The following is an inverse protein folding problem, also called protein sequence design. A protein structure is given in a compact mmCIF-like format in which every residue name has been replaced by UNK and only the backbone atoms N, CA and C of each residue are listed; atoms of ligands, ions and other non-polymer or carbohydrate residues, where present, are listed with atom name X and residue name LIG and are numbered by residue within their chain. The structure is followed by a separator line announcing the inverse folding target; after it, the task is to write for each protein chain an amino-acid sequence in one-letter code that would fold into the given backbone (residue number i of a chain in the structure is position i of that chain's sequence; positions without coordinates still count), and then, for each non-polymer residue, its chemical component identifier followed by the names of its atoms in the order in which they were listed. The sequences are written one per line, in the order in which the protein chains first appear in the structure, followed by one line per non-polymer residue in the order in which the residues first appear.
data_IF_124664042636
#
_entry.id   IF_124664042636
#
_cell.length_a   1.000
_cell.length_b   1.000
_cell.length_c   1.000
_cell.angle_alpha   90.00
_cell.angle_beta   90.00
_cell.angle_gamma   90.00
#
_symmetry.space_group_name_H-M   'P 1'
#
loop_
_entity.id
_entity.type
_entity.pdbx_description
1 polymer ?
#
# COMPACT_ATOMS: atom_id res chain seq x y z
N UNK A 1 34.18 -5.11 -18.85
CA UNK A 1 32.60 -5.31 -19.26
C UNK A 1 32.08 -5.38 -17.63
N UNK A 2 31.07 -4.57 -17.96
CA UNK A 2 30.75 -3.28 -17.07
C UNK A 2 29.59 -3.81 -16.00
N UNK A 3 29.79 -4.72 -15.18
CA UNK A 3 28.55 -5.51 -14.63
C UNK A 3 28.43 -4.25 -13.42
N UNK A 4 28.15 -3.44 -13.05
CA UNK A 4 27.75 -2.63 -11.98
C UNK A 4 26.48 -1.30 -12.88
N UNK A 5 25.71 -2.27 -14.35
CA UNK A 5 24.50 -1.63 -14.17
C UNK A 5 23.38 -1.43 -13.09
N UNK A 6 23.94 -0.65 -12.09
CA UNK A 6 23.28 -0.18 -11.17
C UNK A 6 21.33 -0.21 -11.43
N UNK A 7 20.92 -1.46 -11.19
CA UNK A 7 19.30 -1.28 -10.88
C UNK A 7 18.40 -0.03 -10.32
N UNK A 8 18.79 1.14 -11.58
CA UNK A 8 18.02 2.39 -11.37
C UNK A 8 16.46 2.05 -11.49
N UNK A 9 16.66 1.69 -12.62
CA UNK A 9 15.07 1.58 -13.78
C UNK A 9 13.92 0.83 -12.67
N UNK A 10 14.54 -0.37 -12.02
CA UNK A 10 13.35 -0.98 -10.91
C UNK A 10 13.07 -0.08 -9.59
N UNK A 11 14.25 0.74 -8.79
CA UNK A 11 14.29 1.45 -8.01
C UNK A 11 12.97 2.66 -7.83
N UNK A 12 13.28 2.90 -9.43
CA UNK A 12 12.23 3.76 -9.64
C UNK A 12 10.98 3.31 -9.74
N UNK A 13 11.04 2.33 -10.65
CA UNK A 13 9.52 1.78 -10.99
C UNK A 13 8.84 1.41 -9.78
N UNK A 14 9.48 0.41 -9.03
CA UNK A 14 8.76 -0.01 -7.33
C UNK A 14 8.79 1.47 -6.90
N UNK A 15 9.17 2.78 -6.55
CA UNK A 15 8.70 3.57 -5.89
C UNK A 15 7.78 4.20 -6.67
N UNK A 16 7.30 4.25 -7.53
CA UNK A 16 6.33 5.15 -8.58
C UNK A 16 5.11 4.43 -8.40
N UNK A 17 5.07 2.69 -8.01
CA UNK A 17 3.94 1.87 -8.21
C UNK A 17 3.51 1.88 -6.47
N UNK A 18 4.63 2.45 -5.51
CA UNK A 18 4.03 2.49 -4.64
C UNK A 18 3.26 4.28 -4.03
N UNK A 19 3.99 4.80 -4.73
CA UNK A 19 3.42 6.38 -4.60
C UNK A 19 2.05 6.67 -5.34
N UNK A 20 1.55 5.82 -6.56
CA UNK A 20 0.23 5.73 -7.12
C UNK A 20 -0.61 4.83 -5.91
N UNK A 21 -0.43 4.14 -5.29
CA UNK A 21 -1.54 3.33 -4.28
C UNK A 21 -1.62 4.19 -3.39
N UNK A 22 -0.48 5.01 -2.58
CA UNK A 22 -0.71 5.64 -1.55
C UNK A 22 -1.86 7.39 -1.93
N UNK A 23 -1.29 7.75 -3.51
CA UNK A 23 -2.18 9.20 -3.88
C UNK A 23 -3.68 8.05 -3.90
N UNK A 24 -3.98 7.35 -4.18
CA UNK A 24 -5.18 7.11 -4.46
C UNK A 24 -6.12 6.19 -3.02
N UNK A 25 -5.13 5.90 -2.03
CA UNK A 25 -5.68 5.63 -0.67
C UNK A 25 -5.89 7.29 -0.06
N UNK A 26 -5.18 8.28 -0.65
CA UNK A 26 -5.11 9.75 0.32
C UNK A 26 -6.21 10.32 -0.49
N UNK A 27 -6.68 10.34 -1.79
CA UNK A 27 -7.86 10.90 -2.37
C UNK A 27 -9.37 10.09 -1.93
N UNK A 28 -9.33 8.61 -2.05
CA UNK A 28 -10.31 7.70 -1.50
C UNK A 28 -10.31 8.35 -0.15
N UNK A 29 -10.02 8.31 0.90
CA UNK A 29 -9.93 8.59 2.37
C UNK A 29 -10.57 9.86 2.39
N UNK A 30 -9.81 11.01 1.88
CA UNK A 30 -10.29 12.48 1.40
C UNK A 30 -11.80 12.58 1.09
N UNK A 31 -12.31 11.84 0.23
CA UNK A 31 -13.85 11.85 -0.36
C UNK A 31 -14.99 11.16 0.57
N UNK A 32 -14.18 9.64 1.01
CA UNK A 32 -15.08 9.38 2.27
C UNK A 32 -15.66 10.17 3.40
N UNK A 33 -14.35 10.97 4.01
CA UNK A 33 -14.42 12.29 5.17
C UNK A 33 -15.61 12.92 4.37
N UNK A 34 -15.42 13.52 3.26
CA UNK A 34 -16.49 14.39 2.68
C UNK A 34 -17.90 13.99 2.79
N UNK A 35 -18.29 12.49 1.98
CA UNK A 35 -19.66 12.17 2.22
C UNK A 35 -20.19 11.57 3.38
N UNK A 36 -19.30 10.88 4.02
CA UNK A 36 -19.82 10.20 4.72
C UNK A 36 -19.95 11.23 6.13
N UNK A 37 -19.16 12.24 5.80
CA UNK A 37 -19.23 13.25 6.95
C UNK A 37 -20.28 14.28 6.91
N UNK A 38 -20.95 14.72 6.00
CA UNK A 38 -22.37 14.97 5.42
C UNK A 38 -23.05 13.80 5.71
N UNK A 39 -23.15 12.90 5.47
CA UNK A 39 -24.34 11.77 6.10
C UNK A 39 -24.11 11.40 7.42
N UNK A 40 -22.87 11.88 7.62
CA UNK A 40 -22.72 11.79 9.72
C UNK A 40 -23.58 13.15 10.39
N UNK A 41 -23.68 14.23 9.35
CA UNK A 41 -24.23 15.50 10.95
C UNK A 41 -25.95 15.25 9.95
N UNK A 42 -26.19 14.26 8.78
CA UNK A 42 -27.63 14.41 8.76
C UNK A 42 -28.20 13.11 9.89
N UNK A 43 -27.79 12.10 9.58
CA UNK A 43 -28.07 10.67 10.57
C UNK A 43 -26.75 10.65 11.09
N UNK A 44 -26.99 10.38 12.88
CA UNK A 44 -25.71 10.26 13.46
C UNK A 44 -25.77 8.95 13.68
N UNK A 45 -24.42 7.99 13.78
CA UNK A 45 -24.35 7.04 13.69
C UNK A 45 -23.12 6.72 14.42
N UNK A 46 -22.66 6.25 15.87
CA UNK A 46 -21.21 5.76 16.45
C UNK A 46 -20.23 5.25 15.82
N UNK A 47 -20.56 4.07 14.86
CA UNK A 47 -19.61 3.60 14.38
C UNK A 47 -19.04 4.68 12.66
N UNK A 48 -19.89 5.11 12.73
CA UNK A 48 -19.56 5.89 11.42
C UNK A 48 -18.52 7.06 12.13
N UNK A 49 -19.03 8.03 13.03
CA UNK A 49 -18.37 8.75 13.68
C UNK A 49 -16.70 7.93 14.27
N UNK A 50 -16.80 7.10 15.15
CA UNK A 50 -15.13 6.35 15.03
C UNK A 50 -14.20 6.05 13.61
N UNK A 51 -14.98 5.34 12.87
CA UNK A 51 -14.45 5.07 11.15
C UNK A 51 -14.11 6.60 10.87
N UNK A 52 -14.46 7.38 10.73
CA UNK A 52 -13.99 8.62 10.16
C UNK A 52 -13.21 9.55 11.10
N UNK A 53 -13.15 9.28 12.44
CA UNK A 53 -12.01 9.66 13.38
C UNK A 53 -11.04 8.88 13.19
N UNK A 54 -10.67 7.67 12.65
CA UNK A 54 -9.33 6.98 12.65
C UNK A 54 -9.03 7.39 11.12
N UNK A 55 -9.63 7.53 10.05
CA UNK A 55 -9.91 8.33 8.97
C UNK A 55 -9.02 9.57 9.04
N UNK A 56 -9.32 10.20 9.68
CA UNK A 56 -8.88 11.82 10.20
C UNK A 56 -7.58 11.90 11.08
N UNK A 57 -7.47 10.96 11.64
CA UNK A 57 -6.23 10.50 12.40
C UNK A 57 -5.06 10.40 11.57
N UNK A 58 -5.47 9.46 10.08
CA UNK A 58 -4.63 8.84 9.56
C UNK A 58 -4.55 10.24 8.46
N UNK A 59 -4.78 10.56 7.67
CA UNK A 59 -4.63 11.61 6.81
C UNK A 59 -3.17 12.35 6.66
N UNK A 60 -2.79 13.39 8.44
CA UNK A 60 -1.49 14.21 8.06
C UNK A 60 -0.47 13.12 7.89
N UNK A 61 -0.82 11.91 8.53
CA UNK A 61 0.66 10.31 7.95
C UNK A 61 0.65 10.72 6.65
N UNK A 62 -0.60 10.66 5.56
CA UNK A 62 -0.25 10.31 4.26
C UNK A 62 0.01 11.95 3.45
N UNK A 63 -0.90 12.72 4.05
CA UNK A 63 0.04 14.18 3.36
C UNK A 63 1.24 14.03 3.60
N UNK A 64 2.07 14.12 4.73
CA UNK A 64 4.11 13.97 4.78
C UNK A 64 4.36 12.77 3.95
N UNK A 65 3.72 11.77 3.77
CA UNK A 65 4.22 10.49 3.02
C UNK A 65 4.56 11.04 1.88
N UNK A 66 3.21 11.74 1.45
CA UNK A 66 3.35 12.44 0.04
C UNK A 66 4.40 13.56 0.01
N UNK A 67 4.53 14.34 1.02
CA UNK A 67 4.99 15.42 0.75
C UNK A 67 6.84 15.19 0.97
N UNK A 68 7.43 14.28 1.76
CA UNK A 68 8.45 13.21 1.84
C UNK A 68 9.14 12.85 0.20
N UNK A 69 7.47 12.14 -0.16
CA UNK A 69 8.07 11.46 -1.50
C UNK A 69 8.14 12.46 -2.55
N UNK A 70 7.62 13.49 -2.83
CA UNK A 70 7.54 14.51 -3.81
C UNK A 70 8.64 15.18 -3.37
N UNK A 71 9.48 15.55 -2.02
CA UNK A 71 10.54 16.11 -2.01
C UNK A 71 11.85 15.09 -2.52
N UNK A 72 11.65 13.89 -2.18
CA UNK A 72 12.57 12.55 -2.66
C UNK A 72 12.82 12.71 -3.83
N UNK A 73 11.65 12.55 -4.84
CA UNK A 73 11.64 12.91 -6.06
C UNK A 73 12.34 13.85 -6.92
N UNK A 74 12.02 15.68 -6.55
CA UNK A 74 12.62 16.92 -6.72
C UNK A 74 13.43 16.64 -6.64
N UNK A 75 14.51 16.43 -5.09
CA UNK A 75 15.52 16.23 -5.44
C UNK A 75 16.52 15.39 -5.36
N UNK A 76 16.38 14.00 -6.92
CA UNK A 76 16.69 13.40 -6.75
C UNK A 76 17.77 13.01 -7.60
N UNK A 77 18.89 12.39 -7.03
CA UNK A 77 20.76 12.61 -7.64
C UNK A 77 21.65 13.60 -6.37
N UNK A 78 20.45 14.34 -5.61
CA UNK A 78 20.89 15.90 -5.69
C UNK A 78 21.27 15.66 -3.93
N UNK A 79 20.49 14.67 -3.22
CA UNK A 79 20.57 14.38 -1.81
C UNK A 79 21.66 13.30 -2.01
N UNK A 80 22.81 13.17 -0.55
CA UNK A 80 23.33 12.27 0.38
C UNK A 80 22.71 11.55 0.64
N UNK A 81 23.45 9.94 0.35
CA UNK A 81 22.67 8.66 0.49
C UNK A 81 22.08 8.62 2.05
N UNK A 82 22.60 9.34 2.83
CA UNK A 82 22.30 9.55 4.33
C UNK A 82 21.01 10.16 4.54
N UNK A 83 20.66 11.13 4.36
CA UNK A 83 19.72 11.57 4.51
C UNK A 83 18.49 10.87 3.43
N UNK A 84 18.87 10.60 2.09
CA UNK A 84 17.41 10.22 1.77
C UNK A 84 17.03 8.58 2.54
N UNK A 85 18.11 7.88 2.72
CA UNK A 85 17.70 6.52 4.23
C UNK A 85 17.36 6.98 5.05
N UNK A 86 17.42 8.36 5.61
CA UNK A 86 16.89 9.11 6.95
C UNK A 86 14.71 8.83 6.48
N UNK A 87 15.02 9.54 5.24
CA UNK A 87 13.56 10.27 4.87
C UNK A 87 12.79 8.90 4.43
N UNK A 88 13.10 7.97 3.23
CA UNK A 88 12.72 6.72 3.77
C UNK A 88 12.46 5.99 4.41
N UNK A 89 13.27 5.72 5.72
CA UNK A 89 12.80 5.29 6.82
C UNK A 89 11.50 5.78 7.39
N UNK A 90 11.37 7.23 7.75
CA UNK A 90 10.25 8.21 8.07
C UNK A 90 9.05 7.94 6.87
N UNK A 91 9.20 8.28 5.87
CA UNK A 91 7.90 7.62 4.84
C UNK A 91 7.35 6.52 4.84
N UNK A 92 8.21 5.13 5.14
CA UNK A 92 7.94 4.12 5.48
C UNK A 92 7.32 3.85 7.05
N UNK A 93 7.49 4.59 7.91
CA UNK A 93 6.93 4.82 8.99
C UNK A 93 5.28 5.56 8.82
N UNK A 94 5.73 6.44 8.05
CA UNK A 94 4.08 6.96 7.70
C UNK A 94 3.28 5.73 6.74
N UNK A 95 3.73 5.16 6.19
CA UNK A 95 3.15 3.93 5.22
C UNK A 95 2.37 3.58 6.03
N UNK A 96 2.71 3.03 7.33
CA UNK A 96 2.30 1.97 8.07
C UNK A 96 1.14 2.80 8.73
N UNK A 97 1.26 3.98 8.87
CA UNK A 97 -0.31 4.65 9.80
C UNK A 97 -0.93 4.80 8.62
N UNK A 98 -0.38 5.44 7.38
CA UNK A 98 -1.55 5.49 6.25
C UNK A 98 -2.59 3.86 6.13
N UNK A 99 -1.91 2.76 5.95
CA UNK A 99 -2.54 1.59 5.99
C UNK A 99 -3.42 1.17 7.02
N UNK A 100 -3.08 1.79 8.27
CA UNK A 100 -4.30 1.73 9.38
C UNK A 100 -5.76 2.38 8.88
N UNK A 101 -5.61 3.15 8.28
CA UNK A 101 -7.11 4.01 7.63
C UNK A 101 -7.57 3.51 7.01
N UNK A 102 -7.11 1.87 6.77
CA UNK A 102 -8.14 0.70 5.87
C UNK A 102 -8.99 0.01 6.60
N UNK A 103 -8.99 0.20 8.09
CA UNK A 103 -9.76 -0.31 8.98
C UNK A 103 -11.22 0.66 8.97
N UNK A 104 -10.77 2.10 9.21
CA UNK A 104 -12.05 2.51 9.23
C UNK A 104 -12.58 2.77 8.08
N UNK A 105 -11.92 2.60 6.56
CA UNK A 105 -13.16 2.52 5.66
C UNK A 105 -13.74 0.92 5.59
N UNK A 106 -13.10 -0.09 6.19
CA UNK A 106 -13.70 -1.34 6.31
C UNK A 106 -14.59 -1.54 7.20
N UNK A 107 -14.75 -0.43 8.41
CA UNK A 107 -16.04 -0.32 9.26
C UNK A 107 -16.99 0.38 8.65
N UNK A 108 -16.98 1.08 7.73
CA UNK A 108 -18.08 2.33 6.99
C UNK A 108 -18.22 1.31 5.86
N UNK A 109 -17.66 0.42 5.47
CA UNK A 109 -18.56 -0.77 4.55
C UNK A 109 -19.42 -1.30 5.32
N UNK A 110 -19.08 -2.09 6.26
CA UNK A 110 -19.64 -2.96 6.62
C UNK A 110 -21.21 -2.43 7.55
N UNK A 111 -21.22 -1.07 8.15
CA UNK A 111 -22.27 -0.53 8.10
C UNK A 111 -22.83 0.08 7.10
N UNK A 112 -22.49 -0.10 5.86
CA UNK A 112 -23.17 0.34 4.57
C UNK A 112 -24.14 -0.78 4.06
N UNK A 113 -23.38 -2.07 4.06
CA UNK A 113 -24.07 -3.19 3.81
C UNK A 113 -23.51 -4.11 4.46
N UNK A 114 -23.94 -5.17 5.08
CA UNK A 114 -23.15 -6.33 5.85
C UNK A 114 -22.77 -7.38 4.11
N UNK A 115 -23.35 -6.80 3.31
CA UNK A 115 -23.19 -8.16 1.91
C UNK A 115 -22.08 -7.63 1.25
N UNK A 116 -21.80 -6.04 1.14
CA UNK A 116 -20.43 -5.16 1.14
C UNK A 116 -18.98 -5.88 1.51
N UNK A 117 -19.04 -5.75 3.47
CA UNK A 117 -18.28 -6.02 3.88
C UNK A 117 -17.68 -7.29 3.65
N UNK A 118 -18.96 -8.24 3.93
CA UNK A 118 -18.23 -9.80 3.69
C UNK A 118 -18.11 -10.44 1.88
N UNK A 119 -18.61 -9.14 1.34
CA UNK A 119 -17.74 -9.51 -0.11
C UNK A 119 -16.37 -9.39 -0.69
N UNK A 120 -16.43 -7.74 0.30
CA UNK A 120 -14.62 -7.27 0.24
C UNK A 120 -13.56 -8.15 1.35
N UNK A 121 -14.28 -9.01 2.53
CA UNK A 121 -13.44 -9.91 3.02
C UNK A 121 -13.10 -11.01 2.28
N UNK A 122 -14.42 -11.79 2.12
CA UNK A 122 -13.94 -12.80 0.79
C UNK A 122 -13.00 -12.18 -0.11
N UNK A 123 -13.71 -11.66 -0.56
CA UNK A 123 -12.75 -11.20 -2.13
C UNK A 123 -10.66 -11.01 -1.64
N UNK A 124 -10.99 -10.59 -0.84
CA UNK A 124 -9.54 -10.28 -0.15
C UNK A 124 -8.76 -11.73 0.54
N UNK A 125 -9.32 -12.51 1.16
CA UNK A 125 -8.76 -13.56 1.40
C UNK A 125 -8.80 -14.43 0.10
N UNK A 126 -9.44 -14.44 -0.82
CA UNK A 126 -9.36 -15.20 -2.24
C UNK A 126 -7.86 -14.25 -2.81
N UNK A 127 -7.61 -13.37 -3.27
CA UNK A 127 -6.60 -12.72 -3.66
C UNK A 127 -5.83 -12.82 -2.38
N UNK A 128 -5.58 -12.82 -1.26
CA UNK A 128 -4.21 -13.46 -0.73
C UNK A 128 -3.92 -14.73 -1.21
N UNK A 129 -4.87 -15.34 -0.80
CA UNK A 129 -4.41 -17.40 -1.42
C UNK A 129 -3.92 -17.21 -2.97
N UNK A 130 -4.36 -16.50 -3.62
CA UNK A 130 -4.09 -16.81 -5.25
C UNK A 130 -2.59 -15.61 -5.34
N UNK A 131 -2.43 -15.19 -4.10
CA UNK A 131 -1.13 -14.76 -5.02
C UNK A 131 -0.07 -15.35 -4.16
N UNK A 132 -0.43 -15.79 -2.47
CA UNK A 132 0.46 -17.38 -2.36
C UNK A 132 0.41 -18.54 -2.90
N UNK A 133 -0.12 -19.10 -3.73
CA UNK A 133 -0.44 -20.31 -4.51
C UNK A 133 0.01 -19.81 -5.65
N UNK A 134 0.24 -18.57 -6.55
CA UNK A 134 1.27 -17.96 -7.78
C UNK A 134 2.61 -18.19 -6.68
N UNK A 135 3.27 -17.76 -6.27
CA UNK A 135 4.28 -17.75 -5.77
C UNK A 135 4.77 -18.87 -5.36
N UNK A 136 3.96 -19.83 -4.97
CA UNK A 136 4.60 -21.69 -4.54
C UNK A 136 4.56 -22.30 -6.12
N UNK A 137 3.98 -22.01 -7.06
CA UNK A 137 3.93 -22.35 -8.25
C UNK A 137 5.17 -21.57 -9.06
N UNK A 138 6.10 -21.16 -8.84
CA UNK A 138 6.60 -20.38 -9.18
C UNK A 138 8.27 -20.87 -8.32
N UNK A 139 8.20 -21.42 -7.41
CA UNK A 139 9.36 -21.95 -6.60
C UNK A 139 9.40 -23.16 -7.20
N UNK A 140 8.32 -24.31 -7.23
CA UNK A 140 8.23 -25.56 -7.97
C UNK A 140 8.48 -25.53 -8.95
N UNK A 141 8.35 -24.77 -10.21
CA UNK A 141 8.87 -24.40 -11.26
C UNK A 141 10.50 -24.54 -11.64
N UNK A 142 11.03 -23.66 -10.72
CA UNK A 142 12.11 -23.21 -10.23
C UNK A 142 13.34 -24.30 -9.49
N UNK A 143 12.90 -25.32 -9.00
CA UNK A 143 13.48 -26.53 -8.28
C UNK A 143 12.86 -27.85 -9.16
N UNK A 144 12.28 -27.75 -10.15
CA UNK A 144 11.86 -29.17 -11.37
C UNK A 144 13.23 -28.26 -12.24
N UNK A 145 13.21 -27.23 -12.85
CA UNK A 145 14.29 -26.76 -13.48
C UNK A 145 16.36 -27.18 -13.18
N UNK A 146 15.85 -26.51 -11.60
CA UNK A 146 17.43 -27.16 -11.23
C UNK A 146 17.67 -28.37 -10.88
N UNK A 147 16.94 -29.84 -10.80
CA UNK A 147 16.68 -30.98 -10.89
C UNK A 147 17.02 -31.38 -11.80
N UNK A 148 16.28 -30.80 -12.80
CA UNK A 148 16.33 -31.28 -14.55
C UNK A 148 17.67 -31.18 -14.59
N UNK A 149 18.17 -29.95 -14.62
CA UNK A 149 19.73 -29.54 -14.96
C UNK A 149 21.14 -30.16 -14.29
N UNK A 150 20.57 -30.75 -13.21
CA UNK A 150 22.04 -31.93 -12.46
C UNK A 150 21.75 -33.30 -12.96
N UNK A 151 20.41 -33.77 -13.17
CA UNK A 151 20.20 -34.89 -13.75
C UNK A 151 20.90 -35.06 -15.61
N UNK A 152 21.16 -34.17 -15.99
CA UNK A 152 21.82 -33.51 -17.49
C UNK A 152 22.88 -33.51 -17.41
N UNK A 153 24.03 -33.21 -16.63
CA UNK A 153 25.07 -32.78 -16.20
C UNK A 153 25.94 -33.85 -15.47
N UNK A 154 25.40 -35.21 -15.38
CA UNK A 154 26.47 -36.56 -15.10
C UNK A 154 26.41 -37.31 -15.62
#
# INVERSE_FOLDING_TARGET
MSEDSVNVESRTSSQDKRWTIMAALLGTNTAVMLFQGIEQETNHSTIREVALSIIAATLPFQAIYFLIYTFLLENNGKLSRHMEKKLKTASNICQLFAYLSLIGVAMLWFKLSIYVGLAFMTSTVFAILLVRYAMLMDDESRDEIKTNANEQGS
#
